data_IF_690652962779
#
_entry.id   IF_690652962779
#
_cell.length_a   1.000
_cell.length_b   1.000
_cell.length_c   1.000
_cell.angle_alpha   90.00
_cell.angle_beta   90.00
_cell.angle_gamma   90.00
#
_symmetry.space_group_name_H-M   'P 1'
#
loop_
_entity.id
_entity.type
_entity.pdbx_description
1 polymer ?
#
# COMPACT_ATOMS: atom_id res chain seq x y z
N UNK A 1 0.89 7.03 1.84
CA UNK A 1 0.59 5.79 1.85
C UNK A 1 -0.22 5.02 2.65
N UNK A 2 -0.50 4.05 2.64
CA UNK A 2 -1.40 2.74 2.97
C UNK A 2 -1.10 1.74 3.50
N UNK A 3 -0.73 1.44 5.03
CA UNK A 3 -0.40 0.29 5.28
C UNK A 3 -1.48 -0.52 6.53
N UNK A 4 -0.78 -1.80 6.58
CA UNK A 4 -1.87 -2.61 7.21
C UNK A 4 -1.88 -4.51 6.85
N UNK A 5 -2.46 -4.69 7.43
CA UNK A 5 -2.41 -6.40 7.56
C UNK A 5 -3.54 -6.75 6.08
N UNK A 6 -2.82 -7.93 5.88
CA UNK A 6 -3.53 -8.47 4.32
C UNK A 6 -5.06 -8.54 4.99
N UNK A 7 -6.11 -8.38 4.29
CA UNK A 7 -7.24 -8.32 4.87
C UNK A 7 -8.03 -7.05 5.40
N UNK A 8 -6.98 -6.50 5.20
CA UNK A 8 -7.60 -5.06 6.36
C UNK A 8 -8.30 -3.89 5.23
N UNK A 9 -8.30 -4.05 3.78
CA UNK A 9 -9.26 -3.25 3.19
C UNK A 9 -8.39 -2.29 2.36
N UNK A 10 -7.25 -2.52 2.78
CA UNK A 10 -6.29 -1.60 1.85
C UNK A 10 -6.34 -1.28 0.52
N UNK A 11 -6.31 -2.37 -0.38
CA UNK A 11 -6.67 -2.29 -1.52
C UNK A 11 -7.60 -1.81 -2.24
N UNK A 12 -8.77 -2.29 -1.68
CA UNK A 12 -10.34 -1.52 -2.04
C UNK A 12 -10.43 -0.51 -1.75
N UNK A 13 -9.83 0.22 -0.66
CA UNK A 13 -9.87 1.74 -0.23
C UNK A 13 -9.21 2.13 -1.13
N UNK A 14 -8.18 2.20 -1.60
CA UNK A 14 -6.62 2.95 -2.37
C UNK A 14 -7.75 2.63 -3.75
N UNK A 15 -7.94 1.45 -4.29
CA UNK A 15 -8.57 2.14 -5.64
C UNK A 15 -9.39 2.52 -6.02
N UNK A 16 -10.67 2.62 -4.73
CA UNK A 16 -11.73 3.57 -5.17
C UNK A 16 -11.45 5.06 -5.10
N UNK A 17 -10.68 5.44 -4.63
CA UNK A 17 -9.75 7.31 -4.53
C UNK A 17 -9.15 6.95 -5.99
N UNK A 18 -8.80 6.13 -6.62
CA UNK A 18 -8.64 6.25 -7.91
C UNK A 18 -9.37 6.25 -9.01
N UNK A 19 -10.63 5.70 -9.27
CA UNK A 19 -11.85 5.30 -9.46
C UNK A 19 -12.33 6.55 -9.44
N UNK A 20 -12.72 7.33 -8.04
CA UNK A 20 -13.35 8.48 -8.32
C UNK A 20 -12.30 9.77 -8.64
N UNK A 21 -11.13 9.41 -9.03
CA UNK A 21 -10.00 10.62 -9.84
C UNK A 21 -9.62 11.32 -8.41
N UNK A 22 -9.78 10.70 -7.10
CA UNK A 22 -9.38 11.59 -5.90
C UNK A 22 -7.67 11.65 -6.06
N UNK A 23 -7.18 10.79 -6.35
CA UNK A 23 -5.95 10.27 -6.88
C UNK A 23 -5.50 9.37 -7.57
N UNK A 24 -3.96 9.20 -8.28
CA UNK A 24 -3.36 8.46 -8.82
C UNK A 24 -2.83 7.13 -7.98
N UNK A 25 -3.71 6.16 -8.24
CA UNK A 25 -3.59 4.33 -7.70
C UNK A 25 -1.78 4.33 -8.52
N UNK A 26 -0.45 4.00 -7.58
CA UNK A 26 0.44 3.55 -7.46
C UNK A 26 0.62 2.56 -8.30
N UNK A 27 0.90 2.04 -9.32
CA UNK A 27 1.61 0.51 -10.19
C UNK A 27 2.69 0.36 -9.29
N UNK A 28 2.24 -1.31 -8.45
CA UNK A 28 3.52 -1.83 -8.03
C UNK A 28 4.43 -2.60 -9.35
N UNK A 29 5.68 -3.08 -9.43
CA UNK A 29 6.23 -4.13 -9.94
C UNK A 29 6.26 -5.48 -8.88
N UNK A 30 5.84 -6.12 -9.72
CA UNK A 30 6.50 -7.82 -8.98
C UNK A 30 7.13 -8.63 -10.31
N UNK A 31 7.77 -9.77 -9.69
CA UNK A 31 7.97 -11.14 -10.63
C UNK A 31 7.26 -12.04 -10.10
N UNK A 32 6.43 -12.07 -9.47
CA UNK A 32 5.47 -12.89 -9.70
C UNK A 32 4.26 -12.85 -11.11
N UNK A 33 4.00 -14.42 -11.45
CA UNK A 33 3.18 -14.19 -12.49
C UNK A 33 1.66 -13.70 -12.85
N UNK A 34 1.65 -12.95 -13.73
CA UNK A 34 -0.23 -12.74 -13.19
C UNK A 34 -0.74 -13.79 -13.07
N UNK A 35 -1.89 -13.55 -12.23
CA UNK A 35 -3.46 -14.63 -12.17
C UNK A 35 -4.37 -14.23 -13.44
N UNK A 36 -4.98 -14.93 -13.17
CA UNK A 36 -6.06 -15.23 -13.95
C UNK A 36 -6.98 -13.67 -13.84
N UNK A 37 -6.70 -13.05 -14.95
CA UNK A 37 -7.49 -11.64 -14.77
C UNK A 37 -6.85 -10.39 -14.83
N UNK A 38 -5.51 -10.64 -14.08
CA UNK A 38 -4.80 -9.74 -13.87
C UNK A 38 -4.21 -9.22 -15.27
N UNK A 39 -3.91 -7.73 -15.60
CA UNK A 39 -3.50 -6.64 -16.37
C UNK A 39 -1.75 -6.16 -16.30
N UNK A 40 -1.56 -6.25 -16.87
CA UNK A 40 0.12 -5.83 -17.20
C UNK A 40 -0.29 -4.29 -17.17
N UNK A 41 0.75 -3.38 -15.93
CA UNK A 41 0.54 -1.99 -16.48
C UNK A 41 -1.12 -0.99 -15.55
N UNK A 42 -1.67 -1.93 -15.20
CA UNK A 42 -3.19 -2.05 -14.74
C UNK A 42 -3.18 -2.30 -13.36
N UNK A 43 -2.49 -3.78 -12.73
CA UNK A 43 -2.79 -4.66 -11.74
C UNK A 43 -1.87 -4.72 -11.26
N UNK A 44 -0.12 -4.87 -11.73
CA UNK A 44 1.16 -4.78 -11.66
C UNK A 44 1.96 -4.80 -12.93
N UNK A 45 2.76 -4.06 -12.80
CA UNK A 45 3.94 -4.36 -13.87
C UNK A 45 4.90 -5.09 -13.25
N UNK A 46 4.83 -6.31 -14.48
CA UNK A 46 4.94 -7.97 -14.18
C UNK A 46 6.30 -7.97 -14.44
N UNK A 47 7.55 -8.40 -13.92
CA UNK A 47 8.64 -7.97 -14.45
C UNK A 47 9.34 -9.52 -14.34
N UNK A 48 10.22 -9.97 -15.36
CA UNK A 48 10.92 -11.10 -14.51
C UNK A 48 12.16 -11.04 -13.19
N UNK A 49 12.84 -11.57 -12.47
CA UNK A 49 13.66 -11.62 -11.79
C UNK A 49 14.59 -10.97 -11.84
N UNK A 50 15.53 -10.63 -13.28
CA UNK A 50 16.33 -10.05 -13.63
C UNK A 50 16.02 -8.94 -13.72
N UNK A 51 14.95 -8.40 -14.59
CA UNK A 51 14.30 -7.04 -14.98
C UNK A 51 14.38 -6.73 -13.43
N UNK A 52 13.61 -7.28 -12.60
CA UNK A 52 13.53 -6.42 -11.18
C UNK A 52 15.23 -6.14 -10.47
N UNK A 53 15.99 -7.01 -10.48
CA UNK A 53 17.14 -7.01 -9.90
C UNK A 53 18.05 -5.82 -10.54
N UNK A 54 17.86 -5.66 -12.08
CA UNK A 54 18.70 -4.52 -12.73
C UNK A 54 18.12 -3.37 -12.01
N UNK A 55 17.12 -2.85 -11.77
CA UNK A 55 16.44 -1.88 -11.21
C UNK A 55 16.70 -1.36 -9.94
N UNK A 56 16.70 -2.69 -9.08
CA UNK A 56 17.15 -2.89 -7.88
C UNK A 56 19.36 -2.36 -7.80
N UNK A 57 19.64 -2.56 -8.58
CA UNK A 57 20.59 -1.69 -8.79
C UNK A 57 20.43 -0.85 -9.43
N UNK A 58 19.91 -0.19 -10.09
CA UNK A 58 19.68 0.93 -10.68
C UNK A 58 19.66 2.06 -9.94
N UNK A 59 19.21 1.83 -8.48
CA UNK A 59 18.17 2.29 -7.42
C UNK A 59 16.78 3.01 -7.69
N UNK A 60 15.99 2.33 -8.91
CA UNK A 60 14.77 3.01 -9.62
C UNK A 60 13.74 2.99 -8.18
N UNK A 61 14.19 1.78 -7.51
CA UNK A 61 12.85 1.64 -6.49
C UNK A 61 12.85 2.58 -5.93
N UNK A 62 11.14 3.23 -5.09
CA UNK A 62 11.62 4.03 -4.00
C UNK A 62 11.17 3.20 -2.66
N UNK A 63 10.45 1.46 -2.76
CA UNK A 63 10.41 0.82 -1.91
C UNK A 63 10.62 -0.53 -2.43
N UNK A 64 11.33 -1.71 -2.02
CA UNK A 64 11.30 -2.91 -2.85
C UNK A 64 10.69 -4.27 -1.49
N UNK A 65 10.46 -5.29 -1.36
CA UNK A 65 10.36 -6.20 -0.73
C UNK A 65 10.05 -7.30 -1.18
N UNK A 66 11.29 -8.75 -0.76
CA UNK A 66 11.06 -9.94 -1.34
C UNK A 66 9.99 -10.36 -0.12
N UNK A 67 8.70 -10.86 -0.76
CA UNK A 67 7.63 -11.37 -0.13
C UNK A 67 7.39 -13.33 -0.29
N UNK A 68 7.60 -13.75 0.11
CA UNK A 68 7.96 -15.09 -0.11
C UNK A 68 9.01 -15.32 -1.02
N UNK A 69 8.72 -15.52 -2.25
CA UNK A 69 9.19 -16.45 -3.38
C UNK A 69 9.27 -15.05 -4.64
N UNK A 70 8.37 -14.20 -4.45
CA UNK A 70 8.74 -12.97 -5.26
C UNK A 70 9.10 -11.70 -5.05
N UNK A 71 9.16 -10.87 -5.53
CA UNK A 71 9.76 -9.40 -5.24
C UNK A 71 8.28 -8.58 -6.03
N UNK A 72 8.47 -7.09 -4.76
CA UNK A 72 7.31 -6.26 -4.71
C UNK A 72 8.23 -5.15 -5.11
N UNK A 73 7.97 -4.19 -5.49
CA UNK A 73 8.45 -2.71 -5.50
C UNK A 73 7.47 -1.80 -6.25
N UNK A 74 7.59 -0.54 -5.63
CA UNK A 74 7.07 0.69 -6.70
C UNK A 74 8.35 1.67 -6.77
N UNK A 75 8.46 2.14 -8.17
CA UNK A 75 9.29 2.36 -8.85
C UNK A 75 9.00 4.40 -8.51
N UNK A 76 10.25 4.86 -8.35
CA UNK A 76 10.21 5.99 -7.88
C UNK A 76 9.79 7.13 -8.99
N UNK A 77 9.60 6.91 -10.22
CA UNK A 77 9.52 7.77 -10.99
C UNK A 77 7.69 7.54 -10.92
N UNK A 78 7.35 6.35 -11.02
CA UNK A 78 5.59 6.30 -10.41
C UNK A 78 4.94 6.97 -9.48
N UNK A 79 5.39 7.86 -8.74
CA UNK A 79 5.20 8.84 -7.14
C UNK A 79 5.50 10.21 -7.76
N UNK A 80 7.03 10.25 -8.50
CA UNK A 80 7.62 11.56 -8.55
C UNK A 80 6.69 12.03 -9.27
N UNK A 81 6.47 11.60 -10.83
CA UNK A 81 6.02 12.23 -11.70
C UNK A 81 4.62 12.72 -11.85
N UNK A 82 4.20 12.43 -10.90
CA UNK A 82 2.53 12.57 -10.33
C UNK A 82 2.55 13.67 -9.21
N UNK A 83 3.33 13.36 -8.15
CA UNK A 83 3.32 14.63 -7.21
C UNK A 83 3.56 16.01 -8.00
N UNK A 84 5.15 15.98 -9.45
CA UNK A 84 5.38 17.40 -9.93
C UNK A 84 4.08 18.05 -10.65
N UNK A 85 3.60 17.28 -10.85
CA UNK A 85 2.20 17.68 -11.25
C UNK A 85 0.82 18.12 -10.79
N UNK A 86 1.29 17.93 -9.42
CA UNK A 86 0.72 18.11 -8.51
C UNK A 86 -0.76 17.60 -7.99
N UNK A 87 -0.63 15.63 -8.35
CA UNK A 87 -1.46 15.13 -8.32
C UNK A 87 -1.08 14.16 -7.02
N UNK A 88 -2.35 13.60 -6.18
CA UNK A 88 -1.81 12.78 -4.82
C UNK A 88 -1.70 11.92 -5.66
N UNK A 89 -0.90 10.60 -4.65
CA UNK A 89 -0.66 9.45 -5.29
C UNK A 89 -0.83 8.70 -3.63
N UNK A 90 -2.01 7.14 -3.99
CA UNK A 90 -1.96 6.60 -3.38
C UNK A 90 -1.37 5.00 -3.92
N UNK A 91 -0.37 4.90 -2.59
CA UNK A 91 0.11 3.46 -2.38
C UNK A 91 -0.45 2.50 -1.08
N UNK A 92 -0.33 1.19 -1.88
CA UNK A 92 -0.79 0.63 -1.02
C UNK A 92 0.69 -0.73 -0.69
N UNK A 93 1.14 -0.32 0.41
CA UNK A 93 2.43 -1.31 0.93
C UNK A 93 2.55 -1.62 2.17
N UNK A 94 3.54 -2.68 2.27
CA UNK A 94 3.60 -3.48 3.17
C UNK A 94 3.96 -2.66 4.55
N UNK A 95 4.73 -3.18 5.66
CA UNK A 95 5.38 -2.21 6.97
C UNK A 95 6.80 -2.07 6.12
N UNK A 96 7.42 -3.06 5.92
CA UNK A 96 8.77 -3.23 5.65
C UNK A 96 9.12 -1.97 4.30
N UNK A 97 8.08 -1.75 3.18
CA UNK A 97 7.91 -0.36 2.03
C UNK A 97 7.68 0.33 2.58
N UNK A 98 6.97 0.44 3.78
CA UNK A 98 6.60 1.88 4.58
C UNK A 98 7.56 2.29 5.10
N UNK A 99 8.30 1.62 5.72
CA UNK A 99 9.99 2.28 6.61
C UNK A 99 10.74 2.27 5.76
N UNK A 100 11.15 1.79 4.35
CA UNK A 100 11.92 2.35 3.31
C UNK A 100 11.30 3.42 2.56
N UNK A 101 10.28 4.02 2.49
CA UNK A 101 9.56 5.30 1.99
C UNK A 101 9.91 6.44 3.01
N UNK A 102 9.48 6.52 4.18
CA UNK A 102 9.92 7.33 5.81
C UNK A 102 11.21 7.82 5.30
N UNK A 103 12.37 6.43 5.02
CA UNK A 103 13.99 6.69 5.33
C UNK A 103 14.40 7.36 3.87
N UNK A 104 13.08 7.66 3.00
CA UNK A 104 14.26 7.98 1.49
C UNK A 104 14.02 9.42 1.78
N UNK A 105 15.64 9.68 0.94
CA UNK A 105 15.99 11.26 0.92
C UNK A 105 15.46 12.33 0.43
N UNK A 106 14.35 11.76 -0.92
CA UNK A 106 13.92 12.45 -1.66
C UNK A 106 12.91 13.81 -0.91
N UNK A 107 13.48 14.78 -0.97
CA UNK A 107 13.00 15.83 -0.49
C UNK A 107 10.88 16.22 -0.68
N UNK A 108 10.65 15.95 -2.45
CA UNK A 108 9.16 16.33 -2.61
C UNK A 108 8.87 14.77 -2.45
N UNK A 109 9.18 14.02 -2.13
CA UNK A 109 8.23 12.32 -1.39
C UNK A 109 7.92 12.90 0.07
N UNK A 110 9.18 13.26 0.60
CA UNK A 110 9.00 13.65 2.21
C UNK A 110 8.06 14.53 2.84
N UNK A 111 8.10 15.88 1.57
CA UNK A 111 6.99 17.04 2.24
C UNK A 111 5.66 16.36 1.75
N UNK A 112 5.55 15.86 0.77
CA UNK A 112 4.30 14.93 0.74
C UNK A 112 3.83 13.44 1.24
N UNK A 113 4.60 13.31 2.20
CA UNK A 113 4.44 12.17 2.26
C UNK A 113 3.49 12.46 3.91
N UNK A 114 2.76 11.44 3.86
CA UNK A 114 1.30 11.07 4.52
C UNK A 114 1.17 9.13 4.80
N UNK A 115 1.40 8.71 6.19
CA UNK A 115 0.97 7.43 6.53
C UNK A 115 -0.39 7.15 7.14
N UNK A 116 -0.63 6.11 6.12
CA UNK A 116 -1.75 5.73 7.06
C UNK A 116 -1.98 4.25 7.56
N UNK A 117 -2.40 3.84 8.57
CA UNK A 117 -2.55 2.28 9.54
C UNK A 117 -4.01 1.90 9.21
N UNK A 118 -3.92 1.07 8.29
CA UNK A 118 -5.71 0.74 8.20
C UNK A 118 -6.08 -0.92 9.00
N UNK A 119 -6.34 -0.76 10.32
CA UNK A 119 -6.73 -1.73 11.34
C UNK A 119 -7.53 -2.26 10.87
N UNK A 120 -7.99 -3.90 10.97
CA UNK A 120 -9.64 -4.40 10.90
C UNK A 120 -9.52 -4.41 12.62
N UNK A 121 -11.05 -4.30 12.56
CA UNK A 121 -11.81 -3.93 13.96
C UNK A 121 -11.43 -5.14 14.98
N UNK A 122 -11.28 -6.03 14.78
CA UNK A 122 -10.67 -7.22 15.97
C UNK A 122 -9.93 -8.81 15.25
N UNK A 123 -9.29 -9.04 15.69
CA UNK A 123 -8.66 -10.55 15.49
C UNK A 123 -9.34 -11.18 14.96
N UNK A 124 -11.36 -11.30 15.22
CA UNK A 124 -12.19 -12.64 14.85
C UNK A 124 -12.23 -12.16 13.57
N UNK A 125 -12.75 -10.36 13.23
CA UNK A 125 -12.89 -10.10 11.69
C UNK A 125 -12.14 -10.25 10.65
N UNK A 126 -10.41 -10.25 11.40
CA UNK A 126 -9.29 -10.29 10.18
C UNK A 126 -9.74 -11.92 9.72
N UNK A 127 -9.54 -12.60 10.86
CA UNK A 127 -9.62 -14.22 10.50
C UNK A 127 -10.55 -14.38 9.42
N UNK A 128 -12.14 -14.12 9.88
CA UNK A 128 -13.00 -14.30 9.01
C UNK A 128 -12.94 -13.39 7.23
N UNK A 129 -12.21 -12.81 7.38
CA UNK A 129 -11.36 -12.11 6.09
C UNK A 129 -10.53 -13.14 5.15
N UNK A 130 -9.55 -13.29 6.24
CA UNK A 130 -8.24 -14.31 5.99
C UNK A 130 -8.84 -15.36 5.09
N UNK A 131 -10.25 -15.98 5.79
CA UNK A 131 -10.87 -17.70 5.52
C UNK A 131 -11.47 -17.54 4.39
N UNK A 132 -12.42 -16.20 4.29
CA UNK A 132 -13.46 -15.74 3.07
C UNK A 132 -13.41 -15.83 1.83
N UNK A 133 -11.60 -16.34 1.43
CA UNK A 133 -11.25 -16.97 0.01
C UNK A 133 -11.71 -18.52 -0.22
N UNK A 134 -11.64 -18.85 0.53
CA UNK A 134 -12.31 -20.63 0.44
C UNK A 134 -11.53 -21.86 0.33
N UNK A 135 -10.40 -21.56 -0.37
CA UNK A 135 -9.59 -22.18 -0.86
C UNK A 135 -8.06 -22.65 0.35
N UNK A 136 -7.88 -21.91 1.26
CA UNK A 136 -6.68 -21.90 1.53
C UNK A 136 -6.70 -23.06 3.00
N UNK A 137 -5.61 -23.97 3.03
CA UNK A 137 -5.15 -24.87 4.06
C UNK A 137 -5.40 -23.96 5.44
N UNK A 138 -5.42 -24.73 6.30
CA UNK A 138 -5.95 -23.98 7.85
C UNK A 138 -4.70 -23.42 8.74
N UNK A 139 -3.09 -24.64 8.15
CA UNK A 139 -1.71 -23.44 8.32
C UNK A 139 -1.73 -22.53 7.58
N UNK A 140 -1.96 -22.43 6.20
CA UNK A 140 -2.20 -21.62 5.67
C UNK A 140 -2.62 -19.79 6.24
N UNK A 141 -3.98 -20.51 7.03
CA UNK A 141 -4.66 -19.39 7.31
C UNK A 141 -4.05 -18.78 8.94
N UNK A 142 -3.49 -20.08 9.46
CA UNK A 142 -2.53 -19.60 10.64
C UNK A 142 -1.31 -18.77 10.88
N UNK A 143 -0.60 -19.41 9.77
CA UNK A 143 0.52 -18.63 9.08
C UNK A 143 0.25 -16.93 8.71
N UNK A 144 -0.74 -16.60 7.75
CA UNK A 144 -1.44 -15.57 7.26
C UNK A 144 -1.69 -14.62 8.79
N UNK A 145 -2.44 -15.02 10.01
CA UNK A 145 -2.50 -14.44 11.42
C UNK A 145 -1.99 -13.85 11.95
N UNK A 146 -0.90 -15.09 11.54
CA UNK A 146 0.65 -14.66 12.08
C UNK A 146 1.14 -13.10 12.22
N UNK A 147 1.57 -13.22 11.00
CA UNK A 147 1.52 -12.26 9.94
C UNK A 147 1.35 -11.08 10.19
N UNK A 148 -0.17 -10.97 10.04
CA UNK A 148 -0.83 -10.27 10.32
C UNK A 148 -0.69 -9.26 11.75
N UNK A 149 -0.67 -10.02 12.41
CA UNK A 149 -0.52 -10.18 14.19
C UNK A 149 0.89 -8.78 14.14
N UNK A 150 1.35 -9.58 13.46
CA UNK A 150 2.98 -8.81 13.90
C UNK A 150 2.75 -7.34 12.98
N UNK A 151 2.25 -7.37 11.71
CA UNK A 151 2.31 -6.47 10.80
C UNK A 151 1.29 -5.16 11.71
N UNK A 152 0.50 -5.61 12.30
CA UNK A 152 -0.60 -4.56 13.35
C UNK A 152 0.05 -4.23 14.23
N UNK A 153 0.93 -4.63 15.08
CA UNK A 153 2.08 -3.89 15.98
C UNK A 153 2.79 -2.84 15.69
N UNK A 154 2.98 -2.77 14.54
CA UNK A 154 3.70 -1.43 13.75
C UNK A 154 2.53 -0.14 13.57
N UNK A 155 1.60 -0.32 13.99
CA UNK A 155 0.42 0.37 13.84
C UNK A 155 0.85 2.40 14.72
N UNK A 156 1.61 2.23 15.53
CA UNK A 156 1.97 3.63 16.68
C UNK A 156 3.21 4.04 15.58
N UNK A 157 3.99 3.44 14.72
CA UNK A 157 4.86 4.03 14.00
C UNK A 157 4.17 5.16 12.72
N UNK A 158 2.91 5.21 12.55
CA UNK A 158 1.69 5.60 11.77
C UNK A 158 1.49 7.08 11.97
N UNK A 159 1.51 7.88 11.23
CA UNK A 159 1.02 9.63 11.54
C UNK A 159 -0.69 9.05 12.08
N UNK A 160 -1.24 8.70 11.03
CA UNK A 160 -2.14 8.41 11.12
C UNK A 160 -2.88 6.68 11.86
N UNK A 161 -4.07 6.40 12.35
CA UNK A 161 -4.83 4.82 12.07
C UNK A 161 -6.06 4.64 11.47
N UNK A 162 -6.68 4.02 10.86
CA UNK A 162 -8.42 3.94 10.80
C UNK A 162 -8.59 2.19 11.17
N UNK A 163 -9.48 2.40 11.71
CA UNK A 163 -9.72 1.46 12.19
C UNK A 163 -11.41 1.13 10.96
N UNK A 164 -11.30 -0.20 10.31
CA UNK A 164 -12.18 -0.26 9.35
C UNK A 164 -13.36 -0.58 10.01
N UNK A 165 -14.22 -0.51 9.65
CA UNK A 165 -15.78 -0.51 9.56
C UNK A 165 -16.50 -0.61 8.66
N UNK A 166 -17.05 -0.03 7.97
CA UNK A 166 -17.94 -0.60 6.33
C UNK A 166 -17.18 0.28 5.19
N UNK A 167 -16.97 -0.32 4.24
CA UNK A 167 -16.35 0.62 3.21
C UNK A 167 -16.53 1.98 2.85
N UNK A 168 -17.76 2.04 2.96
CA UNK A 168 -18.15 3.47 3.08
C UNK A 168 -18.07 4.19 4.14
N UNK A 169 -17.85 4.10 5.32
CA UNK A 169 -17.24 5.11 6.17
C UNK A 169 -15.86 5.10 6.72
N UNK A 170 -14.87 3.57 6.04
CA UNK A 170 -13.10 4.20 5.55
C UNK A 170 -13.35 4.87 4.58
N UNK A 171 -14.02 4.38 3.86
CA UNK A 171 -13.89 5.88 2.50
C UNK A 171 -13.67 7.19 2.75
N UNK A 172 -14.76 7.26 3.38
CA UNK A 172 -15.53 8.85 3.87
C UNK A 172 -14.23 9.38 4.84
N UNK A 173 -14.15 8.49 5.80
CA UNK A 173 -13.13 8.94 6.58
C UNK A 173 -11.25 9.19 6.11
N UNK A 174 -11.12 8.85 5.15
CA UNK A 174 -10.00 8.66 4.42
C UNK A 174 -10.16 9.78 3.28
N UNK A 175 -10.57 10.10 2.39
CA UNK A 175 -11.32 11.61 1.68
C UNK A 175 -11.38 12.42 2.43
N UNK A 176 -11.90 12.37 3.85
CA UNK A 176 -11.91 13.22 4.84
C UNK A 176 -9.83 13.80 5.39
N UNK A 177 -9.59 13.03 5.33
CA UNK A 177 -8.05 12.78 6.13
C UNK A 177 -7.19 13.72 5.10
N UNK A 178 -7.66 13.07 3.46
CA UNK A 178 -6.56 14.01 2.60
C UNK A 178 -7.30 15.25 2.31
N UNK A 179 -8.37 15.67 2.09
CA UNK A 179 -9.01 16.84 2.35
C UNK A 179 -8.32 17.97 3.62
N UNK A 180 -8.31 17.05 4.78
CA UNK A 180 -7.79 18.22 5.85
C UNK A 180 -6.49 18.03 5.93
N UNK A 181 -5.29 17.02 5.04
CA UNK A 181 -3.98 17.19 4.63
C UNK A 181 -3.81 18.14 3.93
N UNK A 182 -4.45 18.12 3.01
CA UNK A 182 -4.30 19.34 1.57
C UNK A 182 -4.41 20.59 2.10
N UNK A 183 -4.77 21.00 3.40
CA UNK A 183 -5.68 22.25 3.98
C UNK A 183 -4.23 22.63 4.70
N UNK A 184 -3.22 21.65 4.84
CA UNK A 184 -2.48 21.72 6.05
C UNK A 184 -1.29 22.91 5.18
N UNK A 185 -1.57 23.94 6.52
CA UNK A 185 -0.34 25.46 6.07
C UNK A 185 1.25 24.99 5.61
N UNK A 186 1.44 24.14 6.21
CA UNK A 186 2.99 23.23 5.70
C UNK A 186 3.21 22.77 4.63
N UNK A 187 1.98 22.86 3.78
CA UNK A 187 1.91 22.07 2.47
C UNK A 187 1.38 23.06 1.26
N UNK A 188 0.92 24.49 2.12
CA UNK A 188 0.57 25.96 0.97
C UNK A 188 1.13 26.14 0.70
N UNK A 189 2.63 26.06 0.48
CA UNK A 189 4.05 26.62 0.30
C UNK A 189 5.01 26.00 -0.62
#
# INVERSE_FOLDING_TARGET
MVSGPSGSGKTTLCRRLADEKEAHYSISCTTRLPRDGEINGKDYHFLTTKDFQSRIDANEFLEYAKVHENYYGTLKTEVVNQLAVGIDVVMDIDVQGANQVRSCSDAQIQAALIDLFVMPPSEEELRSRLTGRGTDAEEVIALRMRNALEEMEHWPEYSYRLISATREEDYLNFKSLMVAERLRVSRLK
#
